data_IF_160811295814
#
_entry.id   IF_160811295814
#
_cell.length_a   1.000
_cell.length_b   1.000
_cell.length_c   1.000
_cell.angle_alpha   90.00
_cell.angle_beta   90.00
_cell.angle_gamma   90.00
#
_symmetry.space_group_name_H-M   'P 1'
#
loop_
_entity.id
_entity.type
_entity.pdbx_description
1 polymer ?
#
# COMPACT_ATOMS: atom_id res chain seq x y z
N UNK A 1 -19.38 -21.42 -17.85
CA UNK A 1 -18.72 -20.34 -17.05
C UNK A 1 -17.63 -19.93 -17.38
N UNK A 2 -16.83 -19.04 -17.62
CA UNK A 2 -15.31 -18.60 -18.13
C UNK A 2 -14.75 -18.09 -16.73
N UNK A 3 -14.45 -18.79 -16.26
CA UNK A 3 -13.33 -18.37 -14.71
C UNK A 3 -12.05 -17.19 -15.70
N UNK A 4 -12.15 -15.80 -15.91
CA UNK A 4 -11.21 -15.24 -16.49
C UNK A 4 -9.75 -15.33 -15.39
N UNK A 5 -9.22 -16.05 -15.71
CA UNK A 5 -8.05 -15.76 -15.06
C UNK A 5 -7.24 -14.54 -15.19
N UNK A 6 -6.86 -13.39 -14.30
CA UNK A 6 -6.76 -12.09 -14.50
C UNK A 6 -4.90 -12.22 -14.10
N UNK A 7 -4.37 -12.12 -15.75
CA UNK A 7 -2.77 -11.98 -14.82
C UNK A 7 -2.15 -10.94 -13.84
N UNK A 8 -1.70 -12.14 -13.17
CA UNK A 8 -1.24 -11.16 -12.15
C UNK A 8 0.52 -10.67 -12.78
N UNK A 9 0.48 -9.21 -13.25
CA UNK A 9 1.72 -8.91 -13.54
C UNK A 9 2.21 -8.20 -11.82
N UNK A 10 3.52 -9.13 -11.35
CA UNK A 10 4.13 -9.16 -9.93
C UNK A 10 5.24 -8.42 -10.18
N UNK A 11 5.66 -7.04 -9.71
CA UNK A 11 6.92 -6.46 -9.50
C UNK A 11 7.04 -6.08 -8.18
N UNK A 12 7.95 -7.37 -7.31
CA UNK A 12 8.19 -6.98 -6.32
C UNK A 12 9.35 -6.66 -6.21
N UNK A 13 9.69 -5.06 -6.17
CA UNK A 13 11.38 -4.63 -5.35
C UNK A 13 11.60 -4.95 -4.32
N UNK A 14 12.26 -5.82 -3.87
CA UNK A 14 12.83 -6.90 -3.09
C UNK A 14 13.40 -5.91 -1.85
N UNK A 15 13.43 -5.29 -1.26
CA UNK A 15 13.10 -4.81 0.29
C UNK A 15 12.30 -4.48 0.54
N UNK A 16 11.23 -5.25 1.42
CA UNK A 16 10.20 -4.99 2.24
C UNK A 16 10.70 -5.66 3.35
N UNK A 17 10.72 -4.49 4.37
CA UNK A 17 10.74 -4.48 5.66
C UNK A 17 9.31 -5.23 6.38
N UNK A 18 9.38 -5.07 7.79
CA UNK A 18 8.34 -5.38 8.79
C UNK A 18 7.01 -4.82 8.10
N UNK A 19 7.17 -3.72 7.88
CA UNK A 19 5.98 -2.91 7.58
C UNK A 19 5.27 -2.62 6.38
N UNK A 20 6.28 -3.02 4.79
CA UNK A 20 6.03 -3.35 3.89
C UNK A 20 5.40 -4.75 3.58
N UNK A 21 5.97 -5.78 4.39
CA UNK A 21 5.32 -7.02 4.38
C UNK A 21 3.48 -7.10 4.78
N UNK A 22 3.65 -6.50 6.36
CA UNK A 22 2.26 -6.17 6.69
C UNK A 22 1.26 -5.72 5.72
N UNK A 23 1.38 -4.48 5.24
CA UNK A 23 0.76 -3.67 4.17
C UNK A 23 0.43 -4.58 2.75
N UNK A 24 1.05 -5.47 2.49
CA UNK A 24 0.68 -6.23 1.69
C UNK A 24 0.13 -7.35 1.91
N UNK A 25 0.25 -7.93 2.75
CA UNK A 25 -0.56 -8.68 3.35
C UNK A 25 -1.99 -8.63 3.69
N UNK A 26 -1.98 -7.28 3.78
CA UNK A 26 -3.47 -6.94 4.64
C UNK A 26 -4.12 -6.21 3.39
N UNK A 27 -3.81 -5.82 2.49
CA UNK A 27 -4.14 -5.46 1.18
C UNK A 27 -4.81 -6.26 0.13
N UNK A 28 -3.51 -7.45 0.07
CA UNK A 28 -4.03 -9.02 -0.96
C UNK A 28 -4.97 -9.38 -0.34
N UNK A 29 -5.03 -9.96 1.04
CA UNK A 29 -6.36 -10.38 1.76
C UNK A 29 -7.91 -10.05 1.66
N UNK A 30 -7.80 -8.66 2.27
CA UNK A 30 -8.70 -7.50 1.93
C UNK A 30 -8.98 -7.13 0.65
N UNK A 31 -8.24 -7.30 -0.25
CA UNK A 31 -8.74 -6.55 -1.78
C UNK A 31 -8.85 -7.21 -2.91
N UNK A 32 -8.10 -8.37 -3.13
CA UNK A 32 -7.89 -9.33 -3.98
C UNK A 32 -7.11 -8.77 -5.05
N UNK A 33 -6.37 -7.64 -5.30
CA UNK A 33 -5.82 -6.46 -6.34
C UNK A 33 -5.39 -7.48 -7.64
N UNK A 34 -5.84 -6.65 -8.76
CA UNK A 34 -5.14 -7.25 -10.14
C UNK A 34 -4.03 -6.56 -10.40
N UNK A 35 -3.50 -5.70 -9.93
CA UNK A 35 -2.74 -5.07 -10.12
C UNK A 35 -2.25 -4.38 -8.27
N UNK A 36 -0.80 -4.72 -7.73
CA UNK A 36 -0.25 -4.28 -6.60
C UNK A 36 1.15 -3.53 -6.40
N UNK A 37 1.39 -2.47 -6.61
CA UNK A 37 2.81 -1.88 -6.22
C UNK A 37 2.98 -1.24 -5.18
N UNK A 38 3.87 -1.64 -4.17
CA UNK A 38 4.63 -0.92 -3.15
C UNK A 38 5.78 -0.83 -3.45
N UNK A 39 5.73 1.28 -3.12
CA UNK A 39 7.18 1.69 -3.05
C UNK A 39 7.52 2.96 -2.26
N UNK A 40 9.07 1.95 -1.40
CA UNK A 40 9.16 2.98 -0.57
C UNK A 40 10.04 3.68 -0.75
N UNK A 41 9.45 5.26 -0.49
CA UNK A 41 10.07 6.29 -1.24
C UNK A 41 10.66 7.15 0.43
N UNK A 42 10.38 6.25 1.51
CA UNK A 42 11.57 7.31 2.55
C UNK A 42 12.78 7.70 2.80
N UNK A 43 13.72 7.63 1.37
CA UNK A 43 14.91 7.81 1.55
C UNK A 43 14.63 9.56 0.12
N UNK A 44 13.65 9.64 -0.29
CA UNK A 44 13.80 10.87 -0.76
C UNK A 44 12.93 11.89 0.53
N UNK A 45 12.67 11.50 1.36
CA UNK A 45 12.12 12.40 2.50
C UNK A 45 13.26 12.35 3.80
N UNK A 46 14.01 11.35 4.00
CA UNK A 46 14.96 11.32 5.35
C UNK A 46 15.68 12.41 5.49
N UNK A 47 15.38 13.65 4.87
CA UNK A 47 16.04 14.98 5.46
C UNK A 47 14.98 15.76 6.22
N UNK A 48 13.72 15.21 6.24
CA UNK A 48 12.73 15.97 7.29
C UNK A 48 12.15 15.41 8.34
N UNK A 49 13.01 14.05 8.86
CA UNK A 49 12.45 13.51 9.91
C UNK A 49 13.25 13.86 11.20
N UNK A 50 12.56 14.22 11.62
CA UNK A 50 13.62 14.08 13.49
C UNK A 50 13.63 12.76 13.80
N UNK A 51 14.38 11.89 14.49
CA UNK A 51 15.06 10.69 14.58
C UNK A 51 13.47 10.61 16.23
N UNK A 52 12.53 10.00 15.88
CA UNK A 52 11.58 9.98 16.97
C UNK A 52 11.83 8.55 17.59
N UNK A 53 12.76 7.80 17.17
CA UNK A 53 13.51 6.52 17.73
C UNK A 53 12.25 5.40 17.72
N UNK A 54 11.45 5.67 16.49
CA UNK A 54 10.08 5.07 15.89
C UNK A 54 11.09 3.37 15.16
N UNK A 55 10.45 2.09 15.29
CA UNK A 55 10.95 1.16 14.65
C UNK A 55 11.46 1.32 12.97
N UNK A 56 9.75 2.30 12.87
CA UNK A 56 9.86 2.89 11.21
C UNK A 56 10.74 3.83 10.68
N UNK A 57 11.14 4.65 11.88
CA UNK A 57 12.03 5.54 11.50
C UNK A 57 13.78 4.99 11.41
N UNK A 58 13.95 3.90 11.96
CA UNK A 58 14.51 2.81 12.46
C UNK A 58 15.16 2.16 10.74
N UNK A 59 14.19 1.73 10.59
CA UNK A 59 13.74 1.06 9.59
C UNK A 59 13.93 1.75 8.15
N UNK A 60 14.15 3.09 8.20
CA UNK A 60 13.72 3.89 7.07
C UNK A 60 12.60 3.59 6.34
N UNK A 61 11.07 3.01 6.77
CA UNK A 61 9.85 2.50 6.17
C UNK A 61 8.93 4.14 6.87
N UNK A 62 9.03 4.73 6.60
CA UNK A 62 8.43 6.04 7.24
C UNK A 62 7.59 6.56 5.66
N UNK A 63 7.77 6.41 4.60
CA UNK A 63 6.89 6.93 3.42
C UNK A 63 7.20 5.99 2.49
N UNK A 64 5.13 5.56 2.02
CA UNK A 64 5.07 4.72 1.33
C UNK A 64 4.41 5.02 0.20
N UNK A 65 4.36 4.44 -1.34
CA UNK A 65 3.71 4.66 -2.31
C UNK A 65 2.80 3.29 -2.41
N UNK A 66 1.48 3.36 -3.23
CA UNK A 66 0.72 2.19 -2.46
C UNK A 66 -0.10 2.78 -4.14
N UNK A 67 0.21 1.54 -5.03
CA UNK A 67 -0.78 1.64 -6.36
C UNK A 67 -1.58 0.16 -6.40
N UNK A 68 -2.89 0.35 -6.33
CA UNK A 68 -3.85 -0.39 -6.41
C UNK A 68 -4.60 -0.67 -7.21
N UNK A 69 -5.01 -1.52 -8.03
CA UNK A 69 -5.82 -2.26 -8.89
C UNK A 69 -6.91 -3.08 -8.57
N UNK A 70 -8.18 -2.64 -8.03
CA UNK A 70 -9.14 -4.04 -7.66
C UNK A 70 -10.35 -3.25 -7.96
N UNK A 71 -11.26 -4.65 -8.34
CA UNK A 71 -12.31 -4.78 -8.52
C UNK A 71 -13.38 -4.21 -7.25
N UNK A 72 -13.02 -4.88 -6.17
CA UNK A 72 -12.97 -3.84 -5.22
C UNK A 72 -13.85 -2.50 -4.70
N UNK A 73 -12.99 -1.88 -5.64
CA UNK A 73 -13.31 -0.18 -5.85
C UNK A 73 -14.55 0.09 -7.01
N UNK A 74 -15.18 -0.34 -7.52
CA UNK A 74 -16.52 -0.57 -8.40
C UNK A 74 -17.35 -0.30 -7.77
N UNK A 75 -17.82 1.38 -8.04
CA UNK A 75 -18.69 1.70 -7.28
C UNK A 75 -18.65 2.71 -5.98
N UNK A 76 -17.32 2.59 -5.42
CA UNK A 76 -16.63 3.45 -4.59
C UNK A 76 -16.04 4.82 -4.52
N UNK A 77 -16.52 5.62 -4.13
CA UNK A 77 -16.00 7.16 -4.24
C UNK A 77 -14.53 6.89 -4.05
N UNK A 78 -13.41 7.69 -4.41
CA UNK A 78 -11.96 7.09 -4.23
C UNK A 78 -11.84 8.02 -2.56
N UNK A 79 -12.50 8.59 -1.95
CA UNK A 79 -12.55 9.22 -0.47
C UNK A 79 -12.85 7.48 0.26
N UNK A 80 -13.86 7.13 -0.07
CA UNK A 80 -14.03 5.90 0.45
C UNK A 80 -12.87 4.70 -0.01
N UNK A 81 -12.07 4.73 -0.99
CA UNK A 81 -11.53 3.86 -1.03
C UNK A 81 -10.14 4.14 -0.35
N UNK A 82 -9.87 5.28 -0.33
CA UNK A 82 -8.53 6.14 0.70
C UNK A 82 -8.87 5.28 1.99
N UNK A 83 -10.26 5.77 2.55
CA UNK A 83 -10.65 5.50 3.81
C UNK A 83 -10.72 3.60 3.91
N UNK A 84 -11.02 2.95 3.22
CA UNK A 84 -10.58 1.86 3.66
C UNK A 84 -9.52 0.84 4.18
N UNK A 85 -8.48 1.65 2.63
CA UNK A 85 -7.01 0.99 2.82
C UNK A 85 -6.13 1.99 4.02
N UNK A 86 -6.84 2.80 4.57
CA UNK A 86 -6.22 3.57 6.00
C UNK A 86 -6.91 2.98 7.17
N UNK A 87 -8.11 2.50 7.25
CA UNK A 87 -8.45 1.34 7.85
C UNK A 87 -8.07 -0.08 8.34
N UNK A 88 -7.47 -0.58 6.91
CA UNK A 88 -6.41 -1.66 6.97
C UNK A 88 -5.29 -1.46 7.59
N UNK A 89 -4.88 -0.46 7.22
CA UNK A 89 -3.36 -0.16 7.93
C UNK A 89 -3.34 1.15 8.84
N UNK A 90 -4.28 0.62 9.89
CA UNK A 90 -4.26 1.45 11.06
C UNK A 90 -2.95 1.13 12.02
N UNK A 91 -3.11 -0.11 12.48
CA UNK A 91 -1.90 -0.74 12.94
C UNK A 91 -0.25 -0.43 12.53
N UNK A 92 -0.08 -0.10 11.12
CA UNK A 92 1.00 0.85 10.68
C UNK A 92 1.05 1.70 10.70
N UNK A 93 0.37 2.61 10.70
CA UNK A 93 0.50 3.91 11.10
C UNK A 93 0.98 3.99 12.80
N UNK A 94 0.40 2.97 13.76
CA UNK A 94 0.61 3.25 14.87
C UNK A 94 2.05 2.66 15.16
N UNK A 95 2.93 2.06 14.37
CA UNK A 95 3.96 1.50 14.31
C UNK A 95 4.81 2.32 13.60
N UNK A 96 5.06 3.62 13.58
CA UNK A 96 5.94 4.62 12.76
C UNK A 96 5.25 5.03 11.39
N UNK A 97 5.02 4.31 10.49
CA UNK A 97 4.10 4.85 9.17
C UNK A 97 3.55 6.34 9.58
N UNK A 98 4.32 6.79 8.52
CA UNK A 98 3.84 8.36 8.68
C UNK A 98 3.06 9.27 7.45
N UNK A 99 3.20 8.83 6.13
CA UNK A 99 2.89 8.82 4.88
C UNK A 99 2.51 7.87 4.20
N UNK A 100 1.08 7.63 3.75
CA UNK A 100 1.57 6.48 2.55
C UNK A 100 0.55 7.51 1.27
N UNK A 101 0.37 7.78 0.33
CA UNK A 101 0.19 8.07 -0.80
C UNK A 101 -0.20 6.81 -1.95
N UNK A 102 -1.41 6.62 -1.62
CA UNK A 102 -2.12 6.02 -2.49
C UNK A 102 -3.13 6.25 -3.76
N UNK A 103 -2.57 5.30 -4.87
CA UNK A 103 -3.51 5.10 -6.31
C UNK A 103 -4.61 4.02 -6.35
N UNK A 104 -5.61 4.79 -6.24
CA UNK A 104 -6.21 2.96 -6.49
C UNK A 104 -7.49 3.54 -7.36
N UNK A 105 -7.37 2.33 -8.29
CA UNK A 105 -7.71 2.18 -9.75
C UNK A 105 -8.96 0.79 -10.01
N UNK A 106 -10.21 1.66 -10.94
CA UNK A 106 -10.42 -0.05 -10.82
C UNK A 106 -10.00 -0.55 -12.41
N UNK A 107 -10.31 -1.65 -12.38
CA UNK A 107 -9.50 -2.38 -13.21
C UNK A 107 -10.01 -1.91 -14.88
N UNK A 108 -11.28 -1.02 -14.59
CA UNK A 108 -11.71 -0.71 -15.98
C UNK A 108 -11.43 1.13 -16.12
N UNK A 109 -10.94 1.35 -15.52
CA UNK A 109 -10.23 3.08 -15.58
C UNK A 109 -8.66 3.00 -15.20
N UNK A 110 -8.09 1.47 -15.90
CA UNK A 110 -6.77 1.01 -16.39
C UNK A 110 -5.95 2.34 -17.36
#
# INVERSE_FOLDING_TARGET
MLRAFATRARTMSAEAGPIASAITSKVEASLKPTHFRLVNDSHKHASHYAQDGSAACEAGETHFRLEVTSEAFTGVSLVKRHQLIYGLLGEEFKAGLHALSMTTKTPAEK
#
